data_IF_155067356593
#
_entry.id   IF_155067356593
#
_cell.length_a   1.000
_cell.length_b   1.000
_cell.length_c   1.000
_cell.angle_alpha   90.00
_cell.angle_beta   90.00
_cell.angle_gamma   90.00
#
_symmetry.space_group_name_H-M   'P 1'
#
loop_
_entity.id
_entity.type
_entity.pdbx_description
1 polymer ?
#
# COMPACT_ATOMS: atom_id res chain seq x y z
N UNK A 1 -65.14 -1.20 5.21
CA UNK A 1 -63.75 -1.32 5.76
C UNK A 1 -62.80 -1.79 5.30
N UNK A 2 -61.81 -0.97 4.31
CA UNK A 2 -61.27 -1.71 3.22
C UNK A 2 -59.32 -1.18 3.87
N UNK A 3 -58.84 -1.84 4.13
CA UNK A 3 -57.46 -1.96 4.89
C UNK A 3 -56.74 -1.79 3.34
N UNK A 4 -56.14 -1.02 2.99
CA UNK A 4 -55.00 -0.77 2.21
C UNK A 4 -53.74 -1.57 2.67
N UNK A 5 -53.10 -2.95 2.24
CA UNK A 5 -52.86 -4.07 1.70
C UNK A 5 -51.21 -2.98 1.25
N UNK A 6 -51.47 -2.22 0.34
CA UNK A 6 -50.32 -2.04 -0.26
C UNK A 6 -49.19 -1.14 0.81
N UNK A 7 -49.72 -0.27 2.32
CA UNK A 7 -49.14 0.01 2.73
C UNK A 7 -48.16 -1.15 3.83
N UNK A 8 -48.28 -2.22 4.12
CA UNK A 8 -48.03 -3.31 4.59
C UNK A 8 -46.54 -3.64 4.46
N UNK A 9 -46.66 -4.44 2.82
CA UNK A 9 -45.78 -4.66 1.87
C UNK A 9 -44.42 -3.74 2.15
N UNK A 10 -44.47 -2.43 2.22
CA UNK A 10 -43.13 -1.56 1.34
C UNK A 10 -42.40 -1.37 3.01
N UNK A 11 -42.94 -1.59 4.04
CA UNK A 11 -42.13 -1.82 5.55
C UNK A 11 -41.24 -2.77 5.71
N UNK A 12 -41.47 -4.15 5.37
CA UNK A 12 -40.80 -5.44 5.02
C UNK A 12 -39.83 -5.15 4.06
N UNK A 13 -39.50 -4.62 3.03
CA UNK A 13 -38.79 -4.32 2.46
C UNK A 13 -37.43 -3.45 2.79
N UNK A 14 -37.28 -2.68 3.43
CA UNK A 14 -36.73 -1.87 4.11
C UNK A 14 -35.80 -1.90 5.72
N UNK A 15 -36.68 -2.85 6.26
CA UNK A 15 -35.90 -3.88 7.19
C UNK A 15 -34.89 -5.21 7.11
N UNK A 16 -35.01 -5.39 5.51
CA UNK A 16 -33.87 -6.35 5.79
C UNK A 16 -32.46 -5.74 4.62
N UNK A 17 -32.50 -4.48 4.00
CA UNK A 17 -31.67 -3.98 3.69
C UNK A 17 -29.99 -3.36 4.96
N UNK A 18 -30.36 -3.77 6.08
CA UNK A 18 -29.17 -3.63 7.02
C UNK A 18 -28.48 -4.52 7.65
N UNK A 19 -28.44 -5.63 7.25
CA UNK A 19 -27.84 -6.92 7.47
C UNK A 19 -26.61 -7.00 6.00
N UNK A 20 -26.48 -6.41 5.80
CA UNK A 20 -25.07 -6.62 4.41
C UNK A 20 -24.06 -5.56 4.68
N UNK A 21 -24.05 -5.16 6.03
CA UNK A 21 -22.92 -3.98 6.35
C UNK A 21 -21.98 -4.13 7.67
N UNK A 22 -21.29 -5.62 7.47
CA UNK A 22 -20.47 -6.02 9.03
C UNK A 22 -20.25 -7.55 8.45
N UNK A 23 -19.35 -7.62 7.22
CA UNK A 23 -18.49 -8.63 7.04
C UNK A 23 -17.16 -8.29 7.26
N UNK A 24 -16.53 -8.52 8.66
CA UNK A 24 -15.41 -8.56 8.72
C UNK A 24 -14.53 -8.84 8.30
N UNK A 25 -14.49 -9.13 6.55
CA UNK A 25 -13.21 -9.20 5.63
C UNK A 25 -12.11 -9.21 6.78
N UNK A 26 -11.82 -10.12 7.30
CA UNK A 26 -10.05 -9.87 7.44
C UNK A 26 -9.36 -10.14 5.97
N UNK A 27 -8.80 -8.59 5.58
CA UNK A 27 -8.23 -8.91 4.17
C UNK A 27 -7.12 -9.90 4.26
N UNK A 28 -7.36 -10.59 2.92
CA UNK A 28 -6.72 -12.13 2.66
C UNK A 28 -5.75 -11.93 1.65
N UNK A 29 -4.60 -11.50 0.75
CA UNK A 29 -3.90 -11.56 -0.19
C UNK A 29 -4.45 -12.79 -1.19
N UNK A 30 -4.50 -13.67 -0.70
CA UNK A 30 -5.12 -14.91 -0.98
C UNK A 30 -6.71 -15.01 -1.92
N UNK A 31 -7.50 -13.95 -1.05
CA UNK A 31 -8.79 -13.59 -1.63
C UNK A 31 -9.43 -12.37 -2.40
N UNK A 32 -7.61 -11.80 -2.77
CA UNK A 32 -7.61 -10.85 -3.62
C UNK A 32 -8.43 -11.14 -4.83
N UNK A 33 -9.49 -9.96 -5.00
CA UNK A 33 -9.93 -10.22 -6.69
C UNK A 33 -9.19 -10.01 -8.01
N UNK A 34 -9.48 -10.93 -8.86
CA UNK A 34 -8.75 -10.95 -10.41
C UNK A 34 -8.37 -9.97 -10.75
N UNK A 35 -8.99 -8.78 -10.62
CA UNK A 35 -8.90 -7.36 -11.41
C UNK A 35 -7.88 -6.94 -10.35
N UNK A 36 -7.88 -6.94 -9.04
CA UNK A 36 -6.97 -6.62 -7.53
C UNK A 36 -5.31 -7.05 -8.53
N UNK A 37 -5.57 -8.44 -8.45
CA UNK A 37 -4.33 -9.39 -9.08
C UNK A 37 -3.37 -8.83 -10.36
N UNK A 38 -4.45 -8.54 -11.15
CA UNK A 38 -3.95 -7.54 -12.74
C UNK A 38 -3.55 -6.20 -12.53
N UNK A 39 -4.25 -5.79 -11.35
CA UNK A 39 -3.95 -4.32 -11.18
C UNK A 39 -2.15 -4.43 -10.58
N UNK A 40 -2.10 -4.91 -9.44
CA UNK A 40 -1.21 -5.51 -8.72
C UNK A 40 0.27 -6.21 -9.21
N UNK A 41 -0.04 -6.43 -10.77
CA UNK A 41 1.26 -7.12 -11.34
C UNK A 41 1.56 -6.05 -12.16
N UNK A 42 0.60 -4.98 -13.03
CA UNK A 42 0.80 -4.18 -13.97
C UNK A 42 1.77 -3.15 -13.01
N UNK A 43 1.04 -2.67 -11.66
CA UNK A 43 1.93 -1.87 -11.07
C UNK A 43 3.33 -2.46 -10.32
N UNK A 44 3.51 -3.86 -10.31
CA UNK A 44 4.87 -4.22 -10.02
C UNK A 44 5.97 -4.29 -11.49
N UNK A 45 5.71 -4.12 -12.34
CA UNK A 45 6.03 -3.99 -13.83
C UNK A 45 6.39 -2.76 -13.77
N UNK A 46 5.08 -1.76 -13.62
CA UNK A 46 5.94 -0.66 -13.73
C UNK A 46 6.94 -0.20 -13.10
N UNK A 47 6.82 -0.28 -11.29
CA UNK A 47 7.61 0.00 -11.07
C UNK A 47 9.35 -0.43 -10.47
N UNK A 48 9.30 -1.71 -10.96
CA UNK A 48 10.17 -2.18 -11.54
C UNK A 48 11.33 -1.82 -12.55
N UNK A 49 10.57 -1.61 -13.68
CA UNK A 49 10.72 -0.62 -14.66
C UNK A 49 11.28 0.18 -14.53
N UNK A 50 10.44 1.52 -13.68
CA UNK A 50 10.99 2.84 -13.19
C UNK A 50 12.14 2.69 -12.35
N UNK A 51 12.21 1.79 -11.41
CA UNK A 51 13.80 2.02 -10.50
C UNK A 51 14.51 1.46 -11.15
N UNK A 52 14.48 0.33 -12.46
CA UNK A 52 15.71 0.27 -12.95
C UNK A 52 16.12 0.91 -14.46
N UNK A 53 15.15 2.13 -14.97
CA UNK A 53 15.99 3.05 -15.55
C UNK A 53 16.14 4.00 -15.09
N UNK A 54 15.92 4.10 -13.65
CA UNK A 54 15.64 5.36 -12.53
C UNK A 54 14.83 6.62 -13.29
N UNK A 55 13.82 5.83 -13.97
CA UNK A 55 12.75 7.10 -14.65
C UNK A 55 12.51 7.76 -13.16
N UNK A 56 12.80 8.57 -12.63
CA UNK A 56 11.79 9.53 -11.57
C UNK A 56 10.66 10.46 -11.90
N UNK A 57 10.12 10.40 -13.49
CA UNK A 57 8.69 10.63 -13.39
C UNK A 57 8.00 9.31 -13.05
N UNK A 58 8.39 8.19 -14.34
CA UNK A 58 7.36 7.20 -14.02
C UNK A 58 7.11 6.94 -12.11
N UNK A 59 8.37 6.80 -11.69
CA UNK A 59 8.35 6.74 -10.35
C UNK A 59 7.26 7.80 -9.50
N UNK A 60 7.34 8.62 -9.82
CA UNK A 60 6.56 10.00 -9.50
C UNK A 60 5.12 9.60 -9.65
N UNK A 61 4.65 8.86 -10.82
CA UNK A 61 3.53 8.92 -11.38
C UNK A 61 2.79 7.01 -10.12
N UNK A 62 3.73 6.65 -9.85
CA UNK A 62 3.22 5.45 -9.36
C UNK A 62 3.02 5.33 -7.64
N UNK A 63 3.16 7.20 -6.87
CA UNK A 63 3.01 7.40 -5.89
C UNK A 63 1.39 8.52 -5.68
N UNK A 64 1.23 8.35 -4.81
CA UNK A 64 0.48 9.20 -4.45
C UNK A 64 0.81 10.39 -3.16
N UNK A 65 0.48 11.40 -4.14
CA UNK A 65 1.12 12.45 -3.22
C UNK A 65 0.28 13.24 -2.36
N UNK A 66 0.64 13.78 -1.12
CA UNK A 66 2.26 13.51 -0.15
C UNK A 66 1.93 12.45 -0.20
N UNK A 67 3.87 11.93 -0.13
CA UNK A 67 3.96 10.67 0.06
C UNK A 67 4.50 10.94 1.87
N UNK A 68 3.99 9.73 2.75
CA UNK A 68 4.41 9.67 3.75
C UNK A 68 5.77 8.94 3.95
N UNK A 69 6.98 9.57 4.66
CA UNK A 69 8.10 9.18 4.70
C UNK A 69 8.70 9.35 6.40
N UNK A 70 8.90 7.85 6.99
CA UNK A 70 9.31 7.82 8.15
C UNK A 70 10.85 7.97 8.40
N UNK A 71 11.66 7.82 7.26
CA UNK A 71 12.66 7.55 7.82
C UNK A 71 13.27 8.70 6.25
N UNK A 72 12.81 8.99 5.81
CA UNK A 72 13.47 9.97 4.85
C UNK A 72 13.92 11.33 4.85
N UNK A 73 13.75 11.22 6.71
CA UNK A 73 14.63 12.72 7.04
C UNK A 73 16.35 11.94 7.37
N UNK A 74 17.48 13.17 7.08
CA UNK A 74 18.85 12.46 8.04
C UNK A 74 18.98 12.50 9.39
N UNK A 75 19.95 11.34 9.47
CA UNK A 75 20.42 10.90 10.84
C UNK A 75 20.38 12.55 11.95
N UNK A 76 19.42 12.32 13.53
CA UNK A 76 19.52 13.71 14.07
C UNK A 76 18.41 14.69 13.89
N UNK A 77 17.51 14.00 12.78
CA UNK A 77 15.79 14.65 13.37
C UNK A 77 14.39 14.11 14.32
N UNK A 78 14.23 14.98 14.33
CA UNK A 78 13.47 15.26 15.48
C UNK A 78 11.68 14.68 15.00
N UNK A 79 11.48 14.92 13.63
CA UNK A 79 9.91 14.60 12.65
C UNK A 79 10.24 13.45 12.33
N UNK A 80 9.21 13.03 12.91
CA UNK A 80 8.81 11.67 12.05
C UNK A 80 8.01 11.74 11.14
N UNK A 81 7.73 10.83 10.00
CA UNK A 81 6.84 10.95 9.14
C UNK A 81 6.99 12.58 8.37
N UNK A 82 7.75 12.42 7.52
CA UNK A 82 7.84 13.41 6.47
C UNK A 82 6.64 13.60 5.49
N UNK A 83 5.94 14.47 5.59
CA UNK A 83 5.11 15.26 4.04
C UNK A 83 5.99 15.09 3.40
N UNK A 84 6.06 14.59 1.93
CA UNK A 84 7.07 14.95 0.38
C UNK A 84 6.31 14.96 -0.39
N UNK A 85 6.18 16.67 -0.75
CA UNK A 85 5.32 16.59 -1.59
C UNK A 85 6.42 16.38 -3.11
N UNK A 86 5.32 16.32 -4.64
CA UNK A 86 5.79 15.70 -5.64
C UNK A 86 7.25 16.31 -6.45
N UNK A 87 7.44 17.60 -5.87
CA UNK A 87 8.06 18.44 -6.55
C UNK A 87 9.25 18.57 -5.37
N UNK A 88 9.26 17.87 -4.35
CA UNK A 88 10.42 17.16 -3.45
C UNK A 88 10.69 16.05 -3.79
N UNK A 89 9.78 15.47 -4.26
CA UNK A 89 10.43 14.11 -4.80
C UNK A 89 11.03 14.02 -6.00
N UNK A 90 10.71 14.36 -7.01
CA UNK A 90 11.27 14.25 -8.20
C UNK A 90 12.90 15.05 -8.10
N UNK A 91 12.96 16.05 -7.02
CA UNK A 91 14.53 16.47 -7.03
C UNK A 91 15.12 16.06 -6.10
N UNK A 92 14.33 14.75 -5.13
CA UNK A 92 15.44 14.67 -3.85
C UNK A 92 14.62 12.95 -3.67
N UNK A 93 13.64 12.93 -3.57
CA UNK A 93 13.29 11.86 -2.45
C UNK A 93 12.95 10.55 -3.41
N UNK A 94 13.40 10.70 -4.44
CA UNK A 94 13.31 9.70 -5.27
C UNK A 94 14.42 8.29 -5.10
N UNK A 95 15.57 9.35 -4.69
CA UNK A 95 16.76 8.48 -4.40
C UNK A 95 16.68 7.30 -3.92
N UNK A 96 15.25 7.13 -2.56
CA UNK A 96 15.18 6.19 -1.85
C UNK A 96 14.89 4.54 -2.78
N UNK A 97 14.06 5.02 -3.88
CA UNK A 97 14.19 3.76 -4.67
C UNK A 97 15.23 3.55 -5.57
N UNK A 98 16.06 4.08 -5.26
CA UNK A 98 17.18 3.75 -5.97
C UNK A 98 18.67 2.84 -4.85
N UNK A 99 18.25 2.49 -3.61
CA UNK A 99 18.77 1.49 -2.81
C UNK A 99 19.03 0.27 -3.68
N UNK A 100 20.83 0.50 -3.51
CA UNK A 100 20.92 -1.45 -4.20
C UNK A 100 20.54 -2.52 -3.80
N UNK A 101 20.17 -2.64 -1.91
CA UNK A 101 19.06 -3.60 -1.90
C UNK A 101 18.27 -3.52 -2.17
N UNK A 102 17.68 -2.87 -2.31
CA UNK A 102 16.05 -2.40 -3.12
C UNK A 102 15.85 -3.17 -4.51
N UNK A 103 17.02 -2.95 -5.38
CA UNK A 103 17.09 -3.03 -6.40
C UNK A 103 17.16 -4.38 -6.82
N UNK A 104 18.21 -4.98 -5.99
CA UNK A 104 18.59 -6.67 -5.97
C UNK A 104 17.04 -7.05 -5.49
N UNK A 105 16.54 -7.07 -4.70
CA UNK A 105 15.05 -7.06 -3.95
C UNK A 105 14.39 -7.44 -4.69
N UNK A 106 13.45 -6.72 -5.53
CA UNK A 106 13.28 -6.13 -7.13
C UNK A 106 13.71 -7.44 -8.35
N UNK A 107 14.67 -7.36 -8.55
CA UNK A 107 15.09 -8.14 -9.41
C UNK A 107 14.97 -9.25 -9.48
N UNK A 108 15.33 -10.13 -7.96
CA UNK A 108 15.23 -11.60 -7.48
C UNK A 108 13.48 -11.30 -7.26
N UNK A 109 12.61 -10.96 -6.98
CA UNK A 109 11.25 -11.13 -7.44
C UNK A 109 10.45 -10.92 -8.68
N UNK A 110 10.04 -12.48 -8.81
CA UNK A 110 9.46 -12.29 -10.35
C UNK A 110 8.45 -11.50 -9.92
N UNK A 111 7.32 -11.84 -9.20
CA UNK A 111 5.93 -11.00 -8.97
C UNK A 111 5.52 -10.88 -7.52
N UNK A 112 4.59 -9.61 -7.54
CA UNK A 112 4.99 -8.86 -6.30
C UNK A 112 4.20 -9.98 -5.18
N UNK A 113 3.60 -10.64 -5.29
CA UNK A 113 2.45 -11.11 -4.50
C UNK A 113 3.67 -12.94 -3.27
N UNK A 114 4.69 -12.79 -4.27
CA UNK A 114 5.53 -13.27 -2.69
C UNK A 114 6.42 -12.80 -1.92
N UNK A 115 6.07 -11.51 -2.25
CA UNK A 115 6.60 -10.06 -1.11
C UNK A 115 5.75 -9.39 -0.32
N UNK A 116 4.09 -9.08 -1.20
CA UNK A 116 3.43 -8.96 -0.33
C UNK A 116 3.14 -9.30 1.21
N UNK A 117 2.82 -8.12 2.34
CA UNK A 117 2.55 -8.88 3.21
C UNK A 117 1.73 -7.54 3.57
N UNK A 118 0.45 -8.19 4.53
CA UNK A 118 -0.67 -7.01 4.61
C UNK A 118 -0.42 -6.34 6.50
N UNK A 119 -0.74 -5.71 6.80
CA UNK A 119 -0.59 -4.75 7.72
C UNK A 119 -1.92 -4.04 8.08
N UNK A 120 -2.61 -4.55 9.31
CA UNK A 120 -3.62 -4.15 9.81
C UNK A 120 -3.74 -3.53 11.14
N UNK A 121 -4.66 -2.62 11.32
CA UNK A 121 -4.53 -2.00 12.77
C UNK A 121 -4.96 -2.95 13.72
N UNK A 122 -5.05 -2.28 14.55
CA UNK A 122 -5.62 -2.66 16.41
C UNK A 122 -7.09 -3.72 16.22
N UNK A 123 -7.73 -2.89 15.15
CA UNK A 123 -8.85 -3.79 15.02
C UNK A 123 -9.17 -4.77 13.78
N UNK A 124 -8.20 -4.91 13.53
CA UNK A 124 -7.93 -5.88 11.88
C UNK A 124 -8.87 -5.09 10.94
N UNK A 125 -9.72 -3.57 11.05
CA UNK A 125 -10.45 -3.04 10.03
C UNK A 125 -9.71 -2.18 8.94
N UNK A 126 -8.80 -1.59 9.54
CA UNK A 126 -8.09 -0.94 8.38
C UNK A 126 -6.78 -1.86 8.01
N UNK A 127 -6.61 -2.52 7.06
CA UNK A 127 -5.49 -3.45 6.38
C UNK A 127 -5.22 -2.89 5.16
N UNK A 128 -3.64 -2.66 4.88
CA UNK A 128 -3.10 -1.83 4.09
C UNK A 128 -1.73 -3.14 3.63
N UNK A 129 -1.30 -2.81 2.41
CA UNK A 129 -0.79 -3.68 1.74
C UNK A 129 0.82 -2.77 1.71
N UNK A 130 1.82 -4.08 2.11
CA UNK A 130 2.99 -3.29 2.26
C UNK A 130 4.11 -4.43 1.20
N UNK A 131 5.26 -3.96 0.75
CA UNK A 131 6.39 -4.75 0.21
C UNK A 131 7.23 -4.57 0.85
N UNK A 132 8.55 -4.85 1.47
CA UNK A 132 9.87 -4.63 2.04
C UNK A 132 11.34 -5.30 1.56
N UNK A 133 12.22 -4.64 1.82
CA UNK A 133 13.78 -5.41 2.12
C UNK A 133 14.22 -4.91 3.22
N UNK A 134 15.46 -5.72 3.44
CA UNK A 134 15.95 -5.38 4.38
C UNK A 134 17.38 -4.29 3.99
N UNK A 135 17.35 -3.20 4.65
CA UNK A 135 18.07 -2.00 4.28
C UNK A 135 19.76 -2.26 5.23
N UNK A 136 19.37 -2.70 6.64
CA UNK A 136 20.61 -3.43 7.03
C UNK A 136 20.38 -4.65 7.73
N UNK A 137 21.53 -5.59 7.27
CA UNK A 137 21.57 -6.93 7.58
C UNK A 137 21.60 -6.86 9.11
N UNK A 138 20.99 -8.11 9.84
CA UNK A 138 21.07 -8.32 11.17
C UNK A 138 22.58 -8.65 11.25
N UNK A 139 22.94 -8.20 12.57
CA UNK A 139 24.13 -9.06 13.45
C UNK A 139 24.74 -9.20 14.81
N UNK A 140 25.76 -9.54 15.10
CA UNK A 140 25.69 -9.68 16.68
C UNK A 140 25.27 -8.57 17.45
N UNK A 141 25.81 -7.10 17.08
CA UNK A 141 25.14 -6.01 17.53
C UNK A 141 23.69 -4.89 17.43
N UNK A 142 23.27 -5.74 15.87
CA UNK A 142 22.10 -5.10 15.80
C UNK A 142 20.87 -5.98 14.96
N UNK A 143 19.66 -5.95 15.22
CA UNK A 143 18.57 -6.85 14.56
C UNK A 143 18.73 -6.54 13.22
N UNK A 144 19.41 -5.37 12.82
CA UNK A 144 19.25 -4.99 11.24
C UNK A 144 17.93 -3.77 11.66
N UNK A 145 17.73 -3.75 9.83
CA UNK A 145 16.33 -2.92 9.56
C UNK A 145 15.49 -3.06 8.08
N UNK A 146 14.66 -3.16 8.48
CA UNK A 146 13.92 -2.89 6.91
C UNK A 146 12.95 -2.04 6.62
N UNK A 147 13.01 -1.54 5.34
CA UNK A 147 12.12 -0.90 4.57
C UNK A 147 10.86 -1.06 4.06
N UNK A 148 9.63 -0.67 4.32
CA UNK A 148 8.47 -1.24 3.58
C UNK A 148 8.37 0.64 2.91
N UNK A 149 7.07 -0.33 2.01
CA UNK A 149 6.53 0.52 1.25
C UNK A 149 4.93 0.31 1.20
N UNK A 150 3.88 1.14 1.72
CA UNK A 150 2.47 0.85 1.50
C UNK A 150 1.84 0.97 0.31
N UNK A 151 1.08 0.04 -0.03
CA UNK A 151 0.49 0.87 -1.53
C UNK A 151 -1.50 0.25 -1.00
N UNK A 152 -1.77 1.27 -1.42
CA UNK A 152 -3.48 1.44 -1.76
C UNK A 152 -3.78 1.56 -2.47
N UNK A 153 -4.83 0.50 -3.00
CA UNK A 153 -6.02 1.03 -4.32
C UNK A 153 -6.63 2.13 -4.02
N UNK A 154 -6.54 3.01 -5.45
CA UNK A 154 -7.12 4.52 -5.31
C UNK A 154 -8.00 4.02 -6.55
N UNK A 155 -8.83 4.07 -6.82
CA UNK A 155 -10.06 4.07 -7.92
C UNK A 155 -9.32 2.59 -8.40
N UNK A 156 -9.22 2.70 -9.95
CA UNK A 156 -8.47 1.27 -10.07
C UNK A 156 -6.89 1.04 -10.42
N UNK A 157 -6.43 2.04 -9.68
CA UNK A 157 -4.94 2.17 -9.45
C UNK A 157 -4.24 1.55 -8.06
N UNK A 158 -3.27 1.18 -8.41
CA UNK A 158 -2.25 1.06 -7.10
C UNK A 158 -1.31 2.28 -6.93
N UNK A 159 -0.96 2.83 -5.82
CA UNK A 159 -0.04 3.47 -5.75
C UNK A 159 0.93 3.34 -4.18
N UNK A 160 2.18 3.75 -4.12
CA UNK A 160 2.32 3.76 -2.88
C UNK A 160 2.17 5.44 -1.82
N UNK A 161 1.52 4.76 -0.74
CA UNK A 161 1.36 6.11 -0.20
C UNK A 161 2.43 6.52 1.17
N UNK A 162 2.89 5.47 1.60
CA UNK A 162 4.14 5.58 2.74
C UNK A 162 5.90 4.82 2.52
N UNK A 163 6.19 5.63 2.74
CA UNK A 163 7.50 4.60 3.17
C UNK A 163 7.73 4.43 4.63
N UNK A 164 8.13 3.16 5.40
CA UNK A 164 8.05 3.31 6.61
C UNK A 164 8.79 2.03 6.95
N UNK A 165 9.81 1.93 8.05
CA UNK A 165 11.29 1.79 8.65
C UNK A 165 10.63 0.86 9.45
N UNK A 166 11.21 -0.45 9.75
CA UNK A 166 11.35 -1.22 11.75
C UNK A 166 12.37 -1.15 11.76
#
# INVERSE_FOLDING_TARGET
MRINLARIVLFTFILNAQFLCAQNDNFDIGKLKNEDKQLLSEYWINFKNAVNTKDKVALSSLIKFPLICDYCQGVGSKQLNVKILKNQFEKKYFEIFLDPKLIKRINNTQDIFSILIETCDATGKKCILNFGYGSIEPSKISEGRQHFFSLEKIKNKYYITSAWTI
#
